data_IF_867025513915
#
_entry.id   IF_867025513915
#
_cell.length_a   1.000
_cell.length_b   1.000
_cell.length_c   1.000
_cell.angle_alpha   90.00
_cell.angle_beta   90.00
_cell.angle_gamma   90.00
#
_symmetry.space_group_name_H-M   'P 1'
#
loop_
_entity.id
_entity.type
_entity.pdbx_description
1 polymer ?
#
# COMPACT_ATOMS: atom_id res chain seq x y z
N UNK A 1 -41.28 33.03 -5.60
CA UNK A 1 -40.40 33.07 -6.67
C UNK A 1 -39.25 31.88 -5.61
N UNK A 2 -39.02 30.23 -5.96
CA UNK A 2 -38.56 29.24 -5.14
C UNK A 2 -37.17 28.63 -5.86
N UNK A 3 -36.31 29.35 -4.62
CA UNK A 3 -35.11 28.83 -5.77
C UNK A 3 -35.18 27.39 -5.82
N UNK A 4 -34.05 26.97 -6.75
CA UNK A 4 -33.92 25.42 -6.52
C UNK A 4 -32.68 25.27 -5.83
N UNK A 5 -33.40 24.15 -4.70
CA UNK A 5 -31.78 23.57 -4.11
C UNK A 5 -31.64 22.48 -5.19
N UNK A 6 -29.77 23.17 -5.50
CA UNK A 6 -29.04 22.23 -5.81
C UNK A 6 -28.96 20.78 -5.19
N UNK A 7 -29.19 19.48 -5.55
CA UNK A 7 -28.70 18.44 -5.28
C UNK A 7 -27.38 17.98 -5.57
N UNK A 8 -26.43 17.41 -4.89
CA UNK A 8 -25.28 17.04 -5.18
C UNK A 8 -24.30 16.79 -5.62
N UNK A 9 -23.53 17.80 -4.78
CA UNK A 9 -21.92 17.41 -4.33
C UNK A 9 -22.04 16.89 -3.46
N UNK A 10 -21.84 16.18 -2.97
CA UNK A 10 -21.46 15.34 -1.62
C UNK A 10 -21.71 13.85 -1.84
N UNK A 11 -22.72 13.62 -2.67
CA UNK A 11 -22.77 12.41 -2.91
C UNK A 11 -21.77 11.23 -3.77
N UNK A 12 -21.44 11.98 -5.07
CA UNK A 12 -20.47 11.92 -5.69
C UNK A 12 -19.17 11.56 -4.77
N UNK A 13 -18.58 12.01 -4.27
CA UNK A 13 -17.49 11.99 -3.25
C UNK A 13 -17.66 10.49 -2.68
N UNK A 14 -18.34 10.08 -2.04
CA UNK A 14 -18.88 8.90 -0.99
C UNK A 14 -19.25 8.14 -2.42
N UNK A 15 -19.48 7.86 -3.61
CA UNK A 15 -19.80 6.66 -4.40
C UNK A 15 -18.72 6.71 -4.79
N UNK A 16 -17.86 7.85 -5.22
CA UNK A 16 -15.89 7.49 -5.90
C UNK A 16 -15.24 6.29 -4.74
N UNK A 17 -15.19 7.22 -3.71
CA UNK A 17 -14.44 6.20 -2.62
C UNK A 17 -13.72 4.87 -2.57
N UNK A 18 -14.92 3.91 -3.15
CA UNK A 18 -15.16 2.40 -3.06
C UNK A 18 -13.63 2.60 -4.43
N UNK A 19 -14.44 3.24 -5.54
CA UNK A 19 -13.80 2.79 -7.06
C UNK A 19 -12.03 3.38 -6.70
N UNK A 20 -11.97 4.48 -5.75
CA UNK A 20 -10.68 4.79 -5.34
C UNK A 20 -9.75 3.84 -4.71
N UNK A 21 -9.83 3.21 -3.55
CA UNK A 21 -9.54 2.14 -3.31
C UNK A 21 -9.34 0.97 -3.94
N UNK A 22 -10.38 0.21 -4.76
CA UNK A 22 -10.48 -0.53 -5.71
C UNK A 22 -9.37 -0.42 -6.78
N UNK A 23 -9.02 1.14 -7.04
CA UNK A 23 -8.10 1.30 -7.90
C UNK A 23 -6.58 1.50 -7.01
N UNK A 24 -6.40 1.36 -5.98
CA UNK A 24 -5.42 1.33 -5.16
C UNK A 24 -4.77 0.04 -5.04
N UNK A 25 -5.84 -0.73 -4.66
CA UNK A 25 -5.77 -2.00 -4.14
C UNK A 25 -5.20 -2.60 -5.24
N UNK A 26 -5.38 -2.59 -6.52
CA UNK A 26 -4.78 -2.95 -7.40
C UNK A 26 -3.93 -3.27 -8.25
N UNK A 27 -3.42 -2.10 -7.92
CA UNK A 27 -2.18 -1.27 -8.08
C UNK A 27 -1.13 -1.50 -7.11
N UNK A 28 -1.42 -1.62 -6.14
CA UNK A 28 -0.51 -1.92 -4.63
C UNK A 28 -0.07 -4.02 -5.40
N UNK A 29 -1.44 -4.66 -5.66
CA UNK A 29 -1.12 -5.81 -5.79
C UNK A 29 -0.52 -6.20 -6.75
N UNK A 30 -0.66 -5.56 -8.06
CA UNK A 30 0.55 -5.57 -9.29
C UNK A 30 2.04 -5.27 -8.84
N UNK A 31 2.15 -4.16 -7.81
CA UNK A 31 3.75 -3.78 -7.15
C UNK A 31 4.22 -4.95 -6.57
N UNK A 32 3.70 -5.49 -5.53
CA UNK A 32 3.69 -6.55 -4.74
C UNK A 32 3.91 -8.11 -6.17
N UNK A 33 3.01 -8.25 -6.64
CA UNK A 33 3.26 -9.20 -7.50
C UNK A 33 4.58 -9.79 -8.52
N UNK A 34 5.47 -8.87 -8.46
CA UNK A 34 6.77 -8.71 -9.34
C UNK A 34 7.69 -9.34 -8.52
N UNK A 35 7.44 -9.12 -6.66
CA UNK A 35 8.38 -9.70 -6.12
C UNK A 35 8.80 -11.68 -6.24
N UNK A 36 7.86 -12.31 -6.18
CA UNK A 36 8.26 -13.36 -6.77
C UNK A 36 9.44 -13.52 -7.70
N UNK A 37 8.98 -12.80 -8.95
CA UNK A 37 10.27 -13.42 -10.11
C UNK A 37 12.05 -12.71 -9.59
N UNK A 38 12.18 -11.83 -7.74
CA UNK A 38 13.52 -11.86 -7.57
C UNK A 38 14.41 -13.11 -7.15
N UNK A 39 13.45 -13.69 -6.64
CA UNK A 39 14.45 -14.90 -6.46
C UNK A 39 14.23 -14.47 -4.82
N UNK A 40 13.77 -13.96 -3.65
CA UNK A 40 13.58 -14.36 -2.78
C UNK A 40 14.75 -14.69 -1.67
N UNK A 41 15.44 -14.46 -1.36
CA UNK A 41 16.55 -15.32 -0.31
C UNK A 41 16.18 -15.43 1.33
N UNK A 42 16.94 -15.89 2.13
CA UNK A 42 17.44 -15.88 3.21
C UNK A 42 17.81 -14.80 3.71
N UNK A 43 19.03 -14.34 2.93
CA UNK A 43 20.00 -13.21 3.39
C UNK A 43 19.07 -11.79 2.79
N UNK A 44 17.93 -12.20 1.97
CA UNK A 44 17.21 -10.81 1.93
C UNK A 44 16.33 -10.31 3.04
N UNK A 45 15.90 -11.40 3.81
CA UNK A 45 15.25 -11.58 5.20
C UNK A 45 15.75 -11.26 6.07
N UNK A 46 17.34 -11.78 6.84
CA UNK A 46 17.97 -11.38 7.70
C UNK A 46 18.62 -9.64 7.87
N UNK A 47 18.93 -9.70 6.26
CA UNK A 47 19.48 -7.62 6.24
C UNK A 47 18.03 -6.91 6.12
N UNK A 48 16.85 -7.35 5.81
CA UNK A 48 15.33 -6.68 6.24
C UNK A 48 15.24 -7.22 7.37
N UNK A 49 15.23 -8.38 8.36
CA UNK A 49 15.34 -8.14 10.02
C UNK A 49 16.26 -6.97 10.48
N UNK A 50 17.57 -7.18 10.42
CA UNK A 50 18.21 -5.74 10.63
C UNK A 50 18.00 -4.61 10.80
N UNK A 51 17.27 -4.45 9.38
CA UNK A 51 16.61 -2.69 9.95
C UNK A 51 15.99 -2.73 10.68
N UNK A 52 15.00 -3.60 11.34
CA UNK A 52 13.70 -3.35 11.95
C UNK A 52 14.33 -3.07 13.39
N UNK A 53 13.03 -2.45 14.17
CA UNK A 53 13.41 -2.10 15.83
C UNK A 53 13.67 -3.13 16.15
N UNK A 54 14.60 -3.08 17.19
CA UNK A 54 15.27 -4.51 17.73
C UNK A 54 13.60 -5.01 18.19
N UNK A 55 12.58 -4.15 19.34
CA UNK A 55 11.58 -5.33 19.78
C UNK A 55 11.11 -6.00 18.68
N UNK A 56 11.01 -5.74 17.44
CA UNK A 56 10.67 -6.54 16.62
C UNK A 56 11.10 -7.39 15.61
N UNK A 57 12.44 -7.16 16.15
CA UNK A 57 13.67 -8.05 15.38
C UNK A 57 13.26 -9.33 15.84
N UNK A 58 13.16 -10.06 17.13
CA UNK A 58 12.83 -10.77 17.70
C UNK A 58 11.35 -11.80 17.56
N UNK A 59 10.39 -10.74 17.12
CA UNK A 59 9.03 -11.41 16.81
C UNK A 59 9.05 -11.93 14.99
N UNK A 60 9.60 -11.20 14.22
CA UNK A 60 9.96 -11.76 12.48
C UNK A 60 10.78 -12.44 12.74
N UNK A 61 11.89 -12.87 13.56
CA UNK A 61 12.77 -14.25 13.30
C UNK A 61 11.97 -15.19 13.80
N UNK A 62 11.21 -15.02 14.72
CA UNK A 62 10.62 -16.03 15.07
C UNK A 62 9.20 -16.76 14.28
N UNK A 63 8.75 -15.55 13.66
CA UNK A 63 8.11 -16.36 12.31
C UNK A 63 8.57 -16.72 10.63
N UNK A 64 9.80 -16.52 10.86
CA UNK A 64 11.03 -16.92 9.60
C UNK A 64 10.54 -16.51 8.69
N UNK A 65 11.41 -16.92 7.15
CA UNK A 65 11.11 -16.49 6.24
C UNK A 65 10.21 -16.77 5.32
N UNK A 66 9.55 -18.00 5.94
CA UNK A 66 8.75 -18.23 4.76
C UNK A 66 7.11 -17.31 5.05
N UNK A 67 7.17 -17.28 6.31
CA UNK A 67 5.74 -16.40 6.95
C UNK A 67 6.12 -14.74 6.09
N UNK A 68 7.56 -14.57 6.45
CA UNK A 68 7.90 -13.20 5.73
C UNK A 68 7.49 -12.74 4.21
N UNK A 69 7.62 -13.73 3.47
CA UNK A 69 7.01 -13.82 1.99
C UNK A 69 5.96 -13.38 1.57
N UNK A 70 5.01 -13.35 2.46
CA UNK A 70 3.89 -12.73 2.35
C UNK A 70 3.84 -11.43 3.40
N UNK A 71 4.60 -10.80 3.80
CA UNK A 71 4.70 -9.74 4.39
C UNK A 71 5.13 -8.77 4.05
N UNK A 72 3.88 -7.80 3.74
CA UNK A 72 3.93 -6.42 2.66
C UNK A 72 5.18 -5.92 3.14
N UNK A 73 5.57 -5.53 3.88
CA UNK A 73 6.77 -4.53 4.85
C UNK A 73 8.22 -5.22 4.24
N UNK A 74 8.14 -6.76 4.16
CA UNK A 74 9.54 -7.33 3.72
C UNK A 74 9.46 -7.72 1.76
N UNK A 75 8.31 -7.69 1.44
CA UNK A 75 7.92 -7.60 -0.14
C UNK A 75 8.63 -6.50 -0.63
N UNK A 76 8.29 -4.83 0.42
CA UNK A 76 8.74 -3.56 -0.25
C UNK A 76 9.68 -3.36 0.08
N UNK A 77 10.46 -4.18 1.12
CA UNK A 77 12.68 -3.60 1.25
C UNK A 77 13.00 -4.35 0.06
N UNK A 78 12.35 -5.78 -0.01
CA UNK A 78 13.14 -6.56 -1.58
C UNK A 78 12.88 -5.65 -2.80
N UNK A 79 12.17 -5.02 -2.62
CA UNK A 79 11.70 -4.44 -4.30
C UNK A 79 12.40 -3.27 -4.23
N UNK A 80 11.95 -2.50 -3.51
CA UNK A 80 12.84 -0.98 -3.57
C UNK A 80 14.49 -1.05 -3.19
N UNK A 81 15.07 -2.03 -3.07
CA UNK A 81 16.16 -2.26 -2.79
C UNK A 81 17.02 -2.84 -4.04
N UNK A 82 15.67 -3.17 -4.98
CA UNK A 82 16.56 -3.77 -6.41
C UNK A 82 16.01 -2.43 -6.99
N UNK A 83 15.37 -1.70 -6.78
CA UNK A 83 14.80 -0.50 -7.47
C UNK A 83 13.79 -0.25 -8.11
N UNK A 84 13.14 -1.51 -7.88
CA UNK A 84 11.36 -0.99 -7.58
C UNK A 84 11.19 -0.26 -6.83
N UNK A 85 10.80 1.12 -7.89
CA UNK A 85 9.91 2.02 -6.53
C UNK A 85 8.44 2.00 -6.23
N UNK A 86 8.40 2.08 -4.96
CA UNK A 86 6.89 1.90 -5.06
C UNK A 86 6.16 3.55 -5.41
N UNK A 87 6.21 4.44 -4.98
CA UNK A 87 6.38 5.64 -5.42
C UNK A 87 5.75 6.19 -6.82
N UNK A 88 7.04 6.40 -7.43
CA UNK A 88 7.09 5.85 -9.17
C UNK A 88 6.13 4.59 -9.69
N UNK A 89 6.12 4.05 -9.01
CA UNK A 89 4.84 2.71 -9.66
C UNK A 89 3.52 3.28 -9.31
N UNK A 90 3.18 3.84 -8.24
CA UNK A 90 2.07 4.49 -8.25
C UNK A 90 1.84 5.31 -8.67
N UNK A 91 2.23 6.26 -8.59
CA UNK A 91 2.07 7.87 -9.38
C UNK A 91 1.81 7.91 -11.04
N UNK A 92 2.56 6.56 -11.70
CA UNK A 92 2.12 5.87 -13.02
C UNK A 92 1.14 5.51 -13.06
N UNK A 93 0.51 4.85 -12.59
CA UNK A 93 -0.81 3.93 -12.53
C UNK A 93 -2.77 4.45 -11.64
N UNK A 94 -1.84 5.00 -11.22
CA UNK A 94 -3.08 6.14 -10.02
C UNK A 94 -3.80 7.05 -11.12
N UNK A 95 -4.44 7.47 -11.37
CA UNK A 95 -5.58 8.46 -11.16
C UNK A 95 -5.45 9.14 -9.83
N UNK A 96 -5.19 10.60 -10.40
CA UNK A 96 -4.75 11.70 -9.11
C UNK A 96 -5.22 11.90 -8.33
N UNK A 97 -6.74 11.64 -8.26
CA UNK A 97 -7.31 11.19 -6.96
C UNK A 97 -7.55 10.09 -6.18
N UNK A 98 -6.65 9.00 -6.94
CA UNK A 98 -6.50 7.87 -5.83
C UNK A 98 -4.86 7.96 -5.55
N UNK A 99 -4.23 8.53 -6.39
CA UNK A 99 -2.97 8.75 -5.82
C UNK A 99 -2.46 9.71 -4.33
N UNK A 100 -3.54 10.77 -4.30
CA UNK A 100 -3.31 11.97 -3.36
C UNK A 100 -4.35 11.05 -2.62
N UNK A 101 -5.23 10.18 -2.45
CA UNK A 101 -5.67 9.42 -1.27
C UNK A 101 -4.67 8.39 -0.51
N UNK A 102 -4.04 7.67 -1.58
CA UNK A 102 -3.00 6.78 -1.02
C UNK A 102 -1.73 7.48 -0.63
N UNK A 103 -1.49 8.72 -0.98
CA UNK A 103 -0.17 9.44 -0.32
C UNK A 103 -1.14 10.28 1.21
N UNK A 104 -2.18 10.46 1.22
CA UNK A 104 -2.08 10.96 2.08
C UNK A 104 -2.56 10.16 3.50
N UNK A 105 -2.78 9.03 3.17
CA UNK A 105 -2.80 7.82 4.12
C UNK A 105 -1.67 6.45 4.58
N UNK A 106 -0.55 7.50 4.16
CA UNK A 106 0.43 6.66 4.38
C UNK A 106 1.18 5.46 3.27
N UNK A 107 0.57 5.51 2.35
CA UNK A 107 1.08 4.58 1.24
C UNK A 107 1.05 3.03 1.39
N UNK A 108 -0.24 3.24 1.92
CA UNK A 108 -1.03 1.95 2.36
C UNK A 108 -1.53 0.67 0.83
N UNK A 109 -1.86 -0.22 1.22
CA UNK A 109 -1.78 -1.41 0.20
C UNK A 109 -2.96 -1.58 -0.56
N UNK A 110 -3.91 -0.46 -0.42
CA UNK A 110 -5.13 -0.84 -0.79
C UNK A 110 -6.34 -0.73 0.30
N UNK A 111 -6.00 -1.49 1.57
CA UNK A 111 -6.61 -1.82 3.02
C UNK A 111 -6.31 -0.53 3.53
N UNK A 112 -7.18 0.14 3.99
CA UNK A 112 -7.08 1.43 4.75
C UNK A 112 -7.38 0.53 6.45
N UNK A 113 -6.41 1.19 7.23
CA UNK A 113 -6.58 0.87 8.95
C UNK A 113 -8.47 1.07 9.01
N UNK A 114 -9.11 0.52 9.94
CA UNK A 114 -10.72 0.80 10.00
C UNK A 114 -10.79 2.30 10.58
N UNK A 115 -9.96 2.94 10.90
CA UNK A 115 -9.63 4.30 11.73
C UNK A 115 -9.53 5.56 10.62
N UNK A 116 -9.15 5.02 9.12
CA UNK A 116 -8.60 5.89 8.18
C UNK A 116 -9.70 6.58 7.64
N UNK A 117 -11.02 6.83 8.10
CA UNK A 117 -11.79 7.78 7.13
C UNK A 117 -12.86 8.31 8.59
N UNK A 118 -11.79 8.83 9.76
CA UNK A 118 -12.38 10.00 10.44
C UNK A 118 -11.05 11.03 10.24
N UNK A 119 -11.19 12.13 9.69
CA UNK A 119 -11.15 13.39 10.33
C UNK A 119 -11.53 14.28 9.07
#
# INVERSE_FOLDING_TARGET
MTRPQSPGFTGLLFAAIPDLLTEITRAAKAYYAQAPALGLTQTDFLDWVATLPINRQAAVRRQGFVAAQAEPAFLRYCLEWRGYDMWGFMAARLSLAAFALWEANGQFNGDLPPNGIAR
#
